data_IF_653240236482
#
_entry.id   IF_653240236482
#
_cell.length_a   1.000
_cell.length_b   1.000
_cell.length_c   1.000
_cell.angle_alpha   90.00
_cell.angle_beta   90.00
_cell.angle_gamma   90.00
#
_symmetry.space_group_name_H-M   'P 1'
#
loop_
_entity.id
_entity.type
_entity.pdbx_description
1 polymer ?
#
# COMPACT_ATOMS: atom_id res chain seq x y z
N UNK A 1 -15.80 18.06 5.63
CA UNK A 1 -14.67 17.14 4.81
C UNK A 1 -14.34 18.08 3.87
N UNK A 2 -15.02 19.24 2.87
CA UNK A 2 -14.24 20.21 2.19
C UNK A 2 -13.08 20.99 3.01
N UNK A 3 -12.61 21.19 4.12
CA UNK A 3 -12.06 21.80 4.71
C UNK A 3 -10.69 20.80 5.24
N UNK A 4 -11.04 19.91 5.71
CA UNK A 4 -9.76 18.37 6.05
C UNK A 4 -9.37 18.46 4.67
N UNK A 5 -9.75 17.95 3.50
CA UNK A 5 -9.19 17.83 2.25
C UNK A 5 -8.76 18.89 1.66
N UNK A 6 -8.64 20.32 2.18
CA UNK A 6 -7.56 21.26 1.84
C UNK A 6 -6.29 21.61 2.83
N UNK A 7 -6.62 20.97 4.22
CA UNK A 7 -5.51 20.98 5.41
C UNK A 7 -4.54 19.98 4.68
N UNK A 8 -5.42 18.65 4.52
CA UNK A 8 -4.46 17.21 3.76
C UNK A 8 -3.13 17.73 2.43
N UNK A 9 -3.68 18.81 1.64
CA UNK A 9 -3.13 19.40 0.75
C UNK A 9 -2.16 19.97 1.30
N UNK A 10 -2.77 21.51 1.99
CA UNK A 10 -1.52 22.26 2.62
C UNK A 10 -0.98 22.32 3.49
N UNK A 11 -1.08 21.10 4.45
CA UNK A 11 -0.20 20.99 5.81
C UNK A 11 -0.58 19.39 6.03
N UNK A 12 -0.06 18.36 5.40
CA UNK A 12 -0.55 17.33 6.16
C UNK A 12 -0.19 16.32 7.36
N UNK A 13 0.68 17.15 7.68
CA UNK A 13 1.74 16.86 9.03
C UNK A 13 0.72 17.00 10.18
N UNK A 14 0.18 17.91 10.24
CA UNK A 14 -0.95 18.10 11.16
C UNK A 14 -2.16 17.35 12.01
N UNK A 15 -1.74 16.11 10.63
CA UNK A 15 -2.69 14.94 10.84
C UNK A 15 -2.18 13.95 11.71
N UNK A 16 -2.59 13.03 12.63
CA UNK A 16 -1.77 11.85 12.45
C UNK A 16 -2.63 10.58 12.38
N UNK A 17 -4.00 10.84 12.95
CA UNK A 17 -5.24 10.28 12.48
C UNK A 17 -6.30 10.88 12.22
N UNK A 18 -7.09 10.51 10.94
CA UNK A 18 -8.48 10.62 10.27
C UNK A 18 -9.44 9.83 10.40
N UNK A 19 -10.36 10.03 11.12
CA UNK A 19 -11.45 9.26 11.75
C UNK A 19 -12.55 9.73 10.63
N UNK A 20 -13.38 9.16 9.68
CA UNK A 20 -14.53 9.28 9.01
C UNK A 20 -15.57 8.29 8.82
N UNK A 21 -16.69 8.75 8.00
CA UNK A 21 -17.43 7.63 7.48
C UNK A 21 -17.12 7.11 6.15
N UNK A 22 -17.43 5.66 5.82
CA UNK A 22 -16.75 5.09 4.65
C UNK A 22 -16.83 6.16 3.32
N UNK A 23 -17.65 6.87 2.78
CA UNK A 23 -17.76 7.50 1.71
C UNK A 23 -16.36 8.51 1.83
N UNK A 24 -16.88 9.28 2.98
CA UNK A 24 -15.53 10.15 2.91
C UNK A 24 -14.42 9.98 3.01
N UNK A 25 -14.29 8.49 3.58
CA UNK A 25 -12.83 8.09 3.79
C UNK A 25 -11.90 7.53 2.62
N UNK A 26 -13.18 7.37 1.72
CA UNK A 26 -12.34 6.59 0.12
C UNK A 26 -11.78 7.94 -0.38
N UNK A 27 -12.62 9.02 -0.04
CA UNK A 27 -12.03 10.32 -0.75
C UNK A 27 -11.35 10.88 -0.37
N UNK A 28 -11.05 10.89 0.98
CA UNK A 28 -9.95 11.74 1.54
C UNK A 28 -8.81 10.50 1.72
N UNK A 29 -8.97 9.70 1.62
CA UNK A 29 -7.31 8.34 1.58
C UNK A 29 -6.63 8.81 0.15
N UNK A 30 -7.81 8.54 -0.73
CA UNK A 30 -7.03 8.75 -2.12
C UNK A 30 -6.30 10.22 -2.23
N UNK A 31 -6.93 10.64 -2.13
CA UNK A 31 -6.28 12.38 -1.90
C UNK A 31 -4.67 11.84 -1.19
N UNK A 32 -4.68 11.65 0.26
CA UNK A 32 -3.82 11.44 0.60
C UNK A 32 -2.62 10.40 0.04
N UNK A 33 -3.50 9.78 0.03
CA UNK A 33 -2.24 8.54 -0.92
C UNK A 33 -1.43 9.09 -2.34
N UNK A 34 -2.48 10.20 -3.08
CA UNK A 34 -1.72 10.56 -3.73
C UNK A 34 -0.63 11.43 -3.79
N UNK A 35 -1.17 12.57 -3.13
CA UNK A 35 -0.01 13.29 -2.30
C UNK A 35 1.41 12.48 -1.49
N UNK A 36 1.21 11.27 -1.12
CA UNK A 36 2.02 10.37 -0.77
C UNK A 36 2.94 10.08 -2.09
N UNK A 37 2.68 9.99 -3.31
CA UNK A 37 3.57 9.71 -4.43
C UNK A 37 2.72 9.08 -5.61
N UNK A 38 2.05 7.94 -4.94
CA UNK A 38 0.95 7.31 -6.28
C UNK A 38 -0.05 6.25 -5.19
N UNK A 39 -1.60 6.01 -5.76
CA UNK A 39 -2.13 5.63 -5.30
C UNK A 39 -2.11 4.34 -5.11
N UNK A 40 -0.60 3.57 -5.98
CA UNK A 40 -0.32 2.42 -5.99
C UNK A 40 0.55 2.04 -4.72
N UNK A 41 0.40 2.92 -4.08
CA UNK A 41 1.11 2.24 -2.79
C UNK A 41 0.94 2.43 -1.53
N UNK A 42 -0.98 2.71 -1.21
CA UNK A 42 -1.49 2.16 -0.22
C UNK A 42 -1.98 0.74 -0.07
N UNK A 43 -2.07 0.81 1.08
CA UNK A 43 -2.72 -0.73 1.67
C UNK A 43 -3.74 0.03 2.55
N UNK A 44 -4.75 -1.26 2.25
CA UNK A 44 -6.19 -1.13 2.57
C UNK A 44 -6.70 -2.22 3.14
N UNK A 45 -7.12 -2.60 4.65
CA UNK A 45 -7.54 -3.71 5.30
C UNK A 45 -8.93 -3.26 6.00
N UNK A 46 -9.92 -3.86 5.96
CA UNK A 46 -10.75 -3.82 6.59
C UNK A 46 -11.09 -4.65 7.28
N UNK A 47 -10.80 -4.65 9.43
CA UNK A 47 -10.68 -5.53 9.99
C UNK A 47 -11.71 -5.28 11.15
N UNK A 48 -12.68 -6.36 11.44
CA UNK A 48 -13.56 -6.56 12.25
C UNK A 48 -12.83 -7.50 13.43
N UNK A 49 -13.76 -8.06 14.23
CA UNK A 49 -13.49 -8.46 15.17
C UNK A 49 -13.19 -9.93 15.33
N UNK A 50 -13.82 -10.42 14.30
CA UNK A 50 -12.85 -12.07 13.98
C UNK A 50 -12.80 -12.29 12.63
N UNK A 51 -12.64 -11.45 11.42
CA UNK A 51 -12.76 -11.26 10.01
C UNK A 51 -11.73 -9.87 9.57
N UNK A 52 -10.90 -10.55 8.63
CA UNK A 52 -10.26 -9.34 7.75
C UNK A 52 -10.57 -9.55 6.22
N UNK A 53 -10.60 -8.45 6.03
CA UNK A 53 -9.91 -8.44 4.29
C UNK A 53 -9.34 -7.08 3.68
N UNK A 54 -8.43 -7.58 3.40
CA UNK A 54 -7.30 -6.68 2.73
C UNK A 54 -7.36 -6.79 1.00
N UNK A 55 -7.45 -5.51 0.61
CA UNK A 55 -7.88 -4.90 -1.10
C UNK A 55 -6.70 -4.01 -1.22
N UNK A 56 -6.52 -3.93 -2.67
CA UNK A 56 -6.47 -2.96 -3.21
C UNK A 56 -6.80 -1.39 -3.16
N UNK A 57 -6.07 -0.39 -1.94
CA UNK A 57 -6.88 0.82 -2.68
C UNK A 57 -7.23 1.32 -3.20
N UNK A 58 -6.90 1.39 -4.73
CA UNK A 58 -6.78 1.77 -5.92
C UNK A 58 -8.19 0.63 -6.82
N UNK A 59 -9.15 1.44 -7.45
CA UNK A 59 -9.84 0.79 -8.44
C UNK A 59 -9.42 -0.40 -9.50
N UNK A 60 -10.02 -0.41 -10.55
CA UNK A 60 -9.90 -2.06 -11.80
C UNK A 60 -9.06 -1.66 -12.58
N UNK A 61 -8.53 0.15 -13.08
CA UNK A 61 -7.98 0.61 -14.01
C UNK A 61 -7.95 0.08 -15.28
N UNK A 62 -9.21 0.08 -15.68
CA UNK A 62 -9.61 -1.26 -16.82
C UNK A 62 -8.92 -0.65 -18.38
N UNK A 63 -8.50 0.39 -18.33
CA UNK A 63 -7.33 1.47 -19.23
C UNK A 63 -6.46 1.16 -19.48
N UNK A 64 -5.44 0.13 -18.59
CA UNK A 64 -4.09 -0.55 -18.38
C UNK A 64 -4.30 -1.94 -18.61
N UNK A 65 -5.28 -2.51 -18.21
CA UNK A 65 -5.86 -4.16 -18.16
C UNK A 65 -5.41 -4.64 -19.59
N UNK A 66 -4.15 -5.93 -18.89
CA UNK A 66 -3.11 -6.48 -19.81
C UNK A 66 -2.23 -6.26 -20.30
N UNK A 67 -1.88 -4.86 -19.88
CA UNK A 67 -0.73 -3.79 -20.50
C UNK A 67 0.67 -4.42 -18.99
N UNK A 68 0.80 -4.90 -18.40
CA UNK A 68 1.32 -5.40 -17.07
C UNK A 68 2.74 -3.80 -16.79
N UNK A 69 1.42 -2.94 -16.70
CA UNK A 69 1.96 -1.76 -15.79
C UNK A 69 1.64 -1.44 -14.60
N UNK A 70 0.47 -1.92 -14.44
CA UNK A 70 0.20 -1.60 -13.19
C UNK A 70 0.98 -1.89 -11.81
N UNK A 71 0.80 -0.95 -10.84
CA UNK A 71 2.12 -0.79 -9.87
C UNK A 71 0.97 -1.88 -8.43
N UNK A 72 2.14 -2.85 -8.54
CA UNK A 72 1.34 -4.45 -7.55
C UNK A 72 1.91 -4.00 -5.66
N UNK A 73 1.99 -2.51 -5.29
CA UNK A 73 2.88 -2.67 -4.23
C UNK A 73 1.74 -2.26 -3.45
N UNK A 74 0.54 -1.93 -3.65
CA UNK A 74 -0.75 -1.28 -3.07
C UNK A 74 -1.28 -2.90 -2.42
N UNK A 75 -1.34 -4.17 -3.06
CA UNK A 75 -1.67 -5.28 -2.53
C UNK A 75 -1.16 -6.29 -2.01
N UNK A 76 0.07 -5.49 -2.25
CA UNK A 76 1.56 -6.60 -1.74
C UNK A 76 1.89 -5.76 -0.30
N UNK A 77 1.06 -4.61 0.26
CA UNK A 77 1.07 -3.66 1.46
C UNK A 77 0.04 -4.17 2.22
N UNK A 78 -1.38 -4.45 1.62
CA UNK A 78 -2.52 -4.77 2.07
C UNK A 78 -2.46 -6.06 2.42
N UNK A 79 -1.78 -6.87 1.67
CA UNK A 79 -1.51 -8.61 2.42
C UNK A 79 -0.45 -8.37 3.73
N UNK A 80 0.81 -7.39 3.84
CA UNK A 80 1.60 -6.97 4.66
C UNK A 80 0.46 -7.21 5.69
N UNK A 81 -0.37 -5.87 5.61
CA UNK A 81 -1.08 -5.67 6.98
C UNK A 81 -2.34 -6.63 7.39
N UNK A 82 -3.16 -7.62 6.62
CA UNK A 82 -3.79 -8.69 6.82
C UNK A 82 -3.06 -9.91 7.54
N UNK A 83 -1.12 -10.32 7.42
CA UNK A 83 -0.90 -11.04 7.84
C UNK A 83 -0.56 -10.02 8.99
N UNK A 84 0.32 -9.21 9.46
CA UNK A 84 -0.08 -8.08 11.13
C UNK A 84 -1.27 -8.55 11.95
N UNK A 85 -2.41 -8.40 11.02
CA UNK A 85 -3.47 -8.48 11.98
C UNK A 85 -3.65 -9.62 12.43
N UNK A 86 -3.79 -11.11 11.27
CA UNK A 86 -3.99 -12.50 11.66
C UNK A 86 -2.86 -12.90 12.55
N UNK A 87 -1.39 -12.29 12.66
CA UNK A 87 -0.58 -12.93 13.66
C UNK A 87 -0.97 -12.03 14.71
N UNK A 88 -1.19 -10.96 14.88
CA UNK A 88 -1.48 -10.54 16.07
C UNK A 88 -2.84 -11.04 17.03
N UNK A 89 -3.95 -11.22 16.00
CA UNK A 89 -4.80 -11.87 16.54
C UNK A 89 -4.68 -14.09 16.77
N UNK A 90 -4.33 -14.25 16.44
CA UNK A 90 -4.05 -15.36 16.63
C UNK A 90 -2.57 -15.95 17.33
N UNK A 91 -1.93 -14.76 17.68
CA UNK A 91 -0.42 -14.84 18.42
C UNK A 91 0.50 -15.96 17.70
N UNK A 92 0.75 -15.67 16.32
CA UNK A 92 1.77 -15.91 15.79
C UNK A 92 2.87 -15.46 15.11
N UNK A 93 3.49 -15.12 15.69
CA UNK A 93 5.16 -14.28 15.83
C UNK A 93 5.28 -14.37 14.18
N UNK A 94 5.43 -15.50 13.60
CA UNK A 94 5.93 -15.83 12.36
C UNK A 94 5.30 -15.21 11.31
N UNK A 95 3.74 -14.80 11.54
CA UNK A 95 2.89 -13.71 10.86
C UNK A 95 2.95 -12.73 10.44
N UNK A 96 3.86 -11.78 11.66
CA UNK A 96 4.22 -10.21 12.14
C UNK A 96 5.58 -10.36 12.08
N UNK A 97 6.37 -11.33 11.57
CA UNK A 97 7.53 -11.09 10.97
C UNK A 97 7.49 -11.30 9.72
N UNK A 98 6.72 -12.38 9.01
CA UNK A 98 6.47 -11.53 7.71
C UNK A 98 5.70 -10.42 7.00
N UNK A 99 4.87 -9.77 7.57
CA UNK A 99 4.66 -8.29 7.49
C UNK A 99 5.58 -7.39 7.39
N UNK A 100 6.14 -7.53 8.52
CA UNK A 100 7.27 -6.73 8.74
C UNK A 100 8.90 -6.65 8.03
N UNK A 101 8.75 -7.74 7.19
CA UNK A 101 9.68 -8.37 5.87
C UNK A 101 9.36 -8.25 4.80
N UNK A 102 7.93 -8.07 4.37
CA UNK A 102 7.51 -7.13 3.26
C UNK A 102 7.57 -5.90 2.79
N UNK A 103 7.35 -4.78 4.73
CA UNK A 103 6.90 -4.15 4.68
C UNK A 103 8.58 -3.55 4.51
N UNK A 104 9.75 -3.97 4.71
CA UNK A 104 10.92 -3.60 5.16
C UNK A 104 11.49 -3.26 3.36
N UNK A 105 10.84 -4.80 2.62
CA UNK A 105 11.34 -5.15 1.34
C UNK A 105 11.06 -3.98 0.27
N UNK A 106 9.65 -3.73 0.55
CA UNK A 106 8.81 -2.15 -0.52
C UNK A 106 10.03 -1.26 0.43
N UNK A 107 10.30 -0.46 1.55
CA UNK A 107 10.85 0.42 1.27
C UNK A 107 12.14 0.51 0.95
N UNK A 108 12.70 -0.51 0.89
CA UNK A 108 14.08 -1.07 0.64
C UNK A 108 14.04 -0.63 -1.56
N UNK A 109 12.85 -1.06 -1.32
CA UNK A 109 12.54 -1.06 -3.33
C UNK A 109 12.70 0.06 -3.54
N UNK A 110 11.75 1.52 -2.87
CA UNK A 110 11.46 2.63 -3.15
C UNK A 110 12.76 3.35 -2.89
N UNK A 111 13.38 3.63 -1.71
CA UNK A 111 14.86 3.81 -1.39
C UNK A 111 15.60 3.34 -2.83
N UNK A 112 16.04 2.47 -3.05
CA UNK A 112 17.21 2.18 -4.14
C UNK A 112 16.40 3.11 -5.88
N UNK A 113 15.28 3.24 -5.60
CA UNK A 113 14.71 4.03 -7.16
C UNK A 113 14.79 3.38 -8.37
N UNK A 114 15.00 2.02 -8.33
CA UNK A 114 15.51 0.81 -9.31
C UNK A 114 13.98 0.22 -9.23
N UNK A 115 13.79 -0.33 -11.12
CA UNK A 115 12.39 -1.08 -11.29
C UNK A 115 10.91 -0.71 -10.22
N UNK A 116 11.14 0.70 -10.66
CA UNK A 116 9.81 1.32 -10.37
C UNK A 116 9.01 1.16 -11.74
N UNK A 117 7.76 1.28 -11.44
CA UNK A 117 6.70 1.47 -12.19
C UNK A 117 6.41 2.87 -12.53
N UNK A 118 5.91 3.02 -13.46
CA UNK A 118 5.38 4.53 -14.08
C UNK A 118 4.55 5.44 -13.67
N UNK A 119 4.00 4.96 -12.58
CA UNK A 119 3.16 5.92 -11.57
C UNK A 119 4.20 6.31 -11.31
N UNK A 120 5.01 5.81 -10.28
CA UNK A 120 6.38 6.41 -9.61
C UNK A 120 7.78 6.97 -10.63
N UNK A 121 7.22 7.08 -11.63
CA UNK A 121 8.68 7.90 -12.01
C UNK A 121 9.26 6.73 -13.02
N UNK A 122 8.77 5.29 -12.91
CA UNK A 122 9.78 4.33 -13.17
C UNK A 122 9.61 3.88 -14.46
N UNK A 123 10.16 2.68 -15.13
CA UNK A 123 9.65 1.89 -16.56
C UNK A 123 9.31 0.72 -17.05
N UNK A 124 9.52 0.30 -15.06
CA UNK A 124 9.39 -1.11 -14.88
C UNK A 124 7.95 -2.08 -14.96
N UNK A 125 7.96 -2.95 -15.91
CA UNK A 125 6.90 -3.74 -15.79
C UNK A 125 6.27 -4.05 -14.10
N UNK A 126 5.14 -4.00 -14.02
CA UNK A 126 4.51 -5.29 -12.73
C UNK A 126 4.96 -6.41 -12.59
N UNK A 127 5.17 -7.22 -13.47
CA UNK A 127 6.38 -8.50 -13.19
C UNK A 127 7.88 -8.32 -13.08
N UNK A 128 8.16 -7.23 -13.68
CA UNK A 128 9.89 -6.81 -13.40
C UNK A 128 10.01 -6.10 -11.79
N UNK A 129 9.29 -5.02 -11.53
CA UNK A 129 8.92 -4.72 -9.89
C UNK A 129 8.52 -5.62 -8.73
N UNK A 130 7.80 -6.96 -8.81
CA UNK A 130 7.47 -7.78 -8.37
C UNK A 130 8.56 -8.48 -8.11
N UNK A 131 9.22 -9.05 -9.28
CA UNK A 131 10.52 -9.85 -8.97
C UNK A 131 11.41 -9.06 -8.29
N UNK A 132 11.88 -7.99 -8.83
CA UNK A 132 13.04 -7.52 -7.75
C UNK A 132 12.65 -7.42 -6.59
N UNK A 133 11.22 -7.13 -6.23
CA UNK A 133 10.58 -6.75 -4.66
C UNK A 133 11.09 -8.25 -3.95
N UNK A 134 11.03 -9.42 -4.68
CA UNK A 134 11.08 -11.06 -4.42
C UNK A 134 12.52 -11.07 -3.82
N UNK A 135 13.33 -10.79 -4.75
CA UNK A 135 14.66 -10.73 -4.56
C UNK A 135 15.26 -9.79 -3.04
N UNK A 136 15.05 -8.54 -3.42
CA UNK A 136 14.90 -7.83 -2.14
C UNK A 136 14.32 -8.56 -0.36
N UNK A 137 13.95 -9.24 -0.97
CA UNK A 137 12.90 -10.17 0.33
C UNK A 137 13.62 -11.08 0.66
N UNK A 138 14.78 -11.60 -0.32
CA UNK A 138 15.56 -13.21 -0.02
C UNK A 138 16.24 -12.84 0.35
N UNK A 139 16.81 -11.43 0.50
CA UNK A 139 17.98 -10.86 0.78
C UNK A 139 17.86 -10.53 2.72
N UNK A 140 16.63 -10.53 2.93
CA UNK A 140 16.48 -9.72 4.69
C UNK A 140 16.02 -11.13 5.19
N UNK A 141 15.73 -12.54 4.66
CA UNK A 141 15.53 -13.55 5.45
C UNK A 141 17.00 -14.08 5.74
#
# INVERSE_FOLDING_TARGET
VDACAAHIVRNPSQFDVIVTTNMFGDILSDLATELSGSLGLAGSLNAGDNYAMAQAQHGSATDIAGQNIANPISLILSSAMLLNWLGKKRKVENLVLASNLIDKSVTKLLENQTCLTKDLGGTSSTAETTKNLINILKHLI
#
